data_IF_573207096886
#
_entry.id   IF_573207096886
#
_cell.length_a   1.000
_cell.length_b   1.000
_cell.length_c   1.000
_cell.angle_alpha   90.00
_cell.angle_beta   90.00
_cell.angle_gamma   90.00
#
_symmetry.space_group_name_H-M   'P 1'
#
loop_
_entity.id
_entity.type
_entity.pdbx_description
1 polymer ?
#
# COMPACT_ATOMS: atom_id res chain seq x y z
N UNK A 1 0.11 -24.15 -62.02
CA UNK A 1 1.38 -24.04 -61.70
C UNK A 1 1.66 -24.57 -60.56
N UNK A 2 2.60 -25.30 -60.74
CA UNK A 2 3.23 -26.79 -59.80
C UNK A 2 4.27 -25.87 -59.26
N UNK A 3 4.12 -25.24 -57.66
CA UNK A 3 5.48 -24.82 -57.16
C UNK A 3 6.49 -25.85 -56.89
N UNK A 4 7.72 -25.56 -56.93
CA UNK A 4 8.80 -25.98 -56.89
C UNK A 4 9.01 -26.48 -55.12
N UNK A 5 9.69 -27.47 -54.96
CA UNK A 5 9.28 -28.30 -53.40
C UNK A 5 9.88 -27.56 -53.05
N UNK A 6 10.74 -26.33 -52.60
CA UNK A 6 11.43 -25.43 -51.92
C UNK A 6 10.54 -24.31 -51.52
N UNK A 7 9.84 -24.14 -52.68
CA UNK A 7 8.40 -22.58 -52.68
C UNK A 7 7.47 -23.72 -51.91
N UNK A 8 6.92 -24.70 -51.87
CA UNK A 8 6.05 -25.30 -50.96
C UNK A 8 6.45 -25.61 -49.53
N UNK A 9 7.50 -26.02 -49.59
CA UNK A 9 8.00 -26.32 -47.88
C UNK A 9 8.26 -24.54 -47.28
N UNK A 10 8.26 -23.92 -47.97
CA UNK A 10 8.70 -22.22 -47.39
C UNK A 10 6.87 -22.36 -46.94
N UNK A 11 6.28 -22.08 -47.75
CA UNK A 11 4.70 -21.78 -47.87
C UNK A 11 4.47 -22.32 -46.69
N UNK A 12 4.61 -23.88 -46.97
CA UNK A 12 3.86 -24.90 -45.16
C UNK A 12 4.67 -24.53 -44.53
N UNK A 13 5.55 -24.35 -44.11
CA UNK A 13 6.26 -23.40 -43.22
C UNK A 13 5.93 -21.92 -42.12
N UNK A 14 5.44 -21.20 -43.17
CA UNK A 14 4.95 -19.93 -43.16
C UNK A 14 3.29 -20.26 -42.43
N UNK A 15 2.53 -21.05 -43.99
CA UNK A 15 1.02 -21.37 -42.47
C UNK A 15 1.15 -21.62 -41.63
N UNK A 16 1.83 -22.97 -41.07
CA UNK A 16 2.03 -23.50 -39.80
C UNK A 16 2.35 -22.70 -38.61
N UNK A 17 3.55 -21.63 -39.07
CA UNK A 17 3.85 -20.71 -38.05
C UNK A 17 2.76 -19.59 -37.85
N UNK A 18 2.40 -19.31 -39.21
CA UNK A 18 0.90 -18.37 -38.66
C UNK A 18 -0.72 -19.54 -37.98
N UNK A 19 -0.60 -20.33 -37.78
CA UNK A 19 -1.71 -21.10 -37.41
C UNK A 19 -1.41 -21.44 -36.07
N UNK A 20 -0.42 -21.85 -35.76
CA UNK A 20 0.49 -22.27 -34.67
C UNK A 20 0.01 -20.66 -33.76
N UNK A 21 0.66 -19.06 -34.35
CA UNK A 21 0.72 -17.91 -33.44
C UNK A 21 -1.21 -17.52 -33.21
N UNK A 22 -1.48 -17.65 -34.11
CA UNK A 22 -3.40 -18.18 -34.49
C UNK A 22 -3.45 -18.83 -32.91
N UNK A 23 -3.55 -20.10 -33.31
CA UNK A 23 -3.82 -20.94 -31.73
C UNK A 23 -3.30 -20.41 -30.56
N UNK A 24 -1.99 -19.69 -30.34
CA UNK A 24 -1.91 -19.26 -29.25
C UNK A 24 -2.44 -17.73 -28.87
N UNK A 25 -2.68 -17.28 -29.63
CA UNK A 25 -3.48 -15.75 -29.15
C UNK A 25 -4.89 -16.42 -28.78
N UNK A 26 -5.35 -17.63 -29.59
CA UNK A 26 -6.85 -18.02 -29.31
C UNK A 26 -6.86 -18.33 -27.17
N UNK A 27 -5.82 -19.13 -27.21
CA UNK A 27 -5.15 -19.42 -26.32
C UNK A 27 -5.09 -18.22 -24.87
N UNK A 28 -4.54 -17.28 -25.34
CA UNK A 28 -4.44 -16.57 -24.39
C UNK A 28 -5.79 -15.68 -24.26
N UNK A 29 -6.30 -15.64 -25.12
CA UNK A 29 -7.87 -15.04 -25.53
C UNK A 29 -8.67 -15.66 -24.12
N UNK A 30 -8.62 -17.20 -24.50
CA UNK A 30 -9.43 -17.91 -23.61
C UNK A 30 -8.74 -17.96 -22.35
N UNK A 31 -8.11 -17.85 -21.69
CA UNK A 31 -7.15 -17.31 -20.37
C UNK A 31 -7.86 -16.23 -19.77
N UNK A 32 -7.36 -15.06 -20.32
CA UNK A 32 -8.25 -13.93 -20.10
C UNK A 32 -9.64 -13.98 -19.88
N UNK A 33 -10.45 -14.72 -20.82
CA UNK A 33 -11.47 -14.54 -20.23
C UNK A 33 -11.96 -15.43 -19.42
N UNK A 34 -11.65 -16.66 -19.22
CA UNK A 34 -11.77 -17.32 -17.54
C UNK A 34 -11.77 -16.12 -16.30
N UNK A 35 -10.13 -15.76 -16.51
CA UNK A 35 -9.62 -14.57 -15.50
C UNK A 35 -10.45 -13.40 -15.31
N UNK A 36 -11.10 -13.27 -16.09
CA UNK A 36 -12.18 -11.55 -16.50
C UNK A 36 -13.25 -12.55 -15.48
N UNK A 37 -13.75 -13.56 -16.51
CA UNK A 37 -15.00 -13.67 -15.32
C UNK A 37 -15.03 -14.20 -14.23
N UNK A 38 -14.05 -14.88 -13.30
CA UNK A 38 -13.76 -15.14 -11.67
C UNK A 38 -13.65 -14.08 -11.40
N UNK A 39 -13.26 -12.41 -12.15
CA UNK A 39 -12.84 -11.05 -11.76
C UNK A 39 -14.38 -10.72 -10.97
N UNK A 40 -15.15 -10.78 -11.99
CA UNK A 40 -16.78 -10.39 -12.41
C UNK A 40 -17.34 -11.36 -11.24
N UNK A 41 -16.99 -12.47 -10.88
CA UNK A 41 -17.51 -13.51 -9.80
C UNK A 41 -17.19 -12.44 -8.18
N UNK A 42 -16.10 -12.55 -8.16
CA UNK A 42 -15.49 -11.75 -6.97
C UNK A 42 -15.94 -10.30 -6.93
N UNK A 43 -16.11 -9.47 -8.44
CA UNK A 43 -16.59 -8.14 -7.96
C UNK A 43 -18.24 -8.43 -7.56
N UNK A 44 -18.91 -9.27 -7.68
CA UNK A 44 -20.69 -9.53 -7.20
C UNK A 44 -20.43 -9.66 -5.90
N UNK A 45 -19.32 -10.35 -5.16
CA UNK A 45 -19.35 -11.14 -3.55
C UNK A 45 -18.92 -9.85 -3.22
N UNK A 46 -17.75 -8.59 -3.25
CA UNK A 46 -17.72 -7.15 -3.03
C UNK A 46 -19.01 -6.23 -2.63
N UNK A 47 -19.53 -6.24 -3.70
CA UNK A 47 -20.69 -5.58 -4.19
C UNK A 47 -21.61 -6.00 -3.18
N UNK A 48 -21.95 -7.23 -2.91
CA UNK A 48 -22.98 -7.53 -1.81
C UNK A 48 -22.68 -7.59 -0.74
N UNK A 49 -21.40 -7.37 -0.32
CA UNK A 49 -20.61 -7.20 1.34
C UNK A 49 -20.95 -5.95 1.46
N UNK A 50 -20.77 -5.12 0.73
CA UNK A 50 -20.73 -3.45 0.62
C UNK A 50 -22.42 -3.35 0.88
N UNK A 51 -23.14 -3.54 0.12
CA UNK A 51 -24.45 -3.12 0.43
C UNK A 51 -25.37 -4.51 1.17
N UNK A 52 -24.83 -5.11 1.95
CA UNK A 52 -25.44 -5.87 2.85
C UNK A 52 -24.79 -5.22 4.60
N UNK A 53 -24.58 -3.95 4.52
CA UNK A 53 -23.83 -3.62 5.86
C UNK A 53 -23.16 -4.35 6.48
N UNK A 54 -22.11 -5.49 6.00
CA UNK A 54 -21.27 -6.20 6.61
C UNK A 54 -21.91 -7.23 7.21
N UNK A 55 -22.92 -7.80 6.90
CA UNK A 55 -23.45 -9.49 7.62
C UNK A 55 -23.16 -10.44 6.91
N UNK A 56 -22.22 -11.39 6.87
CA UNK A 56 -22.28 -12.56 6.87
C UNK A 56 -21.75 -13.25 7.61
N UNK A 57 -22.30 -14.48 8.44
CA UNK A 57 -21.79 -15.08 9.91
C UNK A 57 -20.73 -16.16 8.73
N UNK A 58 -19.24 -15.86 9.40
CA UNK A 58 -18.14 -16.35 9.28
C UNK A 58 -17.11 -16.16 8.68
N UNK A 59 -17.57 -15.03 8.07
CA UNK A 59 -16.43 -14.47 7.02
C UNK A 59 -15.20 -13.24 7.43
N UNK A 60 -14.01 -13.51 7.90
CA UNK A 60 -13.07 -12.49 8.24
C UNK A 60 -12.83 -11.42 7.16
N UNK A 61 -13.93 -10.93 6.13
CA UNK A 61 -13.50 -10.66 5.23
C UNK A 61 -13.30 -8.80 5.68
N UNK A 62 -12.63 -8.12 4.77
CA UNK A 62 -12.53 -7.06 4.92
C UNK A 62 -13.36 -6.05 4.71
N UNK A 63 -14.24 -6.39 3.55
CA UNK A 63 -15.15 -5.47 2.68
C UNK A 63 -15.78 -5.36 4.30
N UNK A 64 -15.77 -6.08 4.95
CA UNK A 64 -16.94 -5.73 6.46
C UNK A 64 -16.00 -4.48 6.86
N UNK A 65 -15.09 -4.36 7.24
CA UNK A 65 -14.46 -3.30 7.81
C UNK A 65 -14.02 -1.91 6.99
N UNK A 66 -14.88 -2.04 5.50
CA UNK A 66 -14.52 -0.74 5.10
C UNK A 66 -15.86 -0.17 4.25
N UNK A 67 -15.82 1.20 4.18
CA UNK A 67 -17.18 1.95 3.73
C UNK A 67 -16.65 2.73 2.23
N UNK A 68 -17.32 3.28 1.22
CA UNK A 68 -17.13 3.75 0.63
C UNK A 68 -17.31 5.30 0.71
N UNK A 69 -16.00 5.83 -0.11
CA UNK A 69 -16.12 7.48 0.27
C UNK A 69 -16.27 8.33 -0.95
N UNK A 70 -16.88 9.36 -0.62
CA UNK A 70 -17.41 10.34 -2.36
C UNK A 70 -15.99 10.60 -2.77
N UNK A 71 -15.06 10.81 -1.92
CA UNK A 71 -13.38 10.63 -2.71
C UNK A 71 -12.74 10.03 -3.44
N UNK A 72 -13.06 10.00 -4.64
CA UNK A 72 -12.88 9.09 -6.10
C UNK A 72 -11.15 8.74 -5.43
N UNK A 73 -10.35 9.85 -5.10
CA UNK A 73 -8.86 9.17 -5.17
C UNK A 73 -8.65 8.68 -3.37
N UNK A 74 -9.43 8.27 -2.49
CA UNK A 74 -9.35 7.62 -1.37
C UNK A 74 -10.18 6.16 -1.93
N UNK A 75 -11.50 6.08 -2.17
CA UNK A 75 -12.46 5.77 -2.67
C UNK A 75 -12.78 4.92 -1.69
N UNK A 76 -12.27 4.12 -0.89
CA UNK A 76 -12.69 3.49 0.56
C UNK A 76 -11.92 3.75 1.48
N UNK A 77 -12.36 3.61 3.10
CA UNK A 77 -12.22 3.83 4.08
C UNK A 77 -12.69 2.80 5.02
N UNK A 78 -11.74 2.73 6.16
CA UNK A 78 -12.58 1.87 7.40
C UNK A 78 -13.41 2.72 7.66
N UNK A 79 -14.03 1.67 8.74
CA UNK A 79 -15.14 2.63 9.26
C UNK A 79 -15.23 3.13 10.50
N UNK A 80 -15.74 3.96 10.74
CA UNK A 80 -15.60 4.48 12.48
C UNK A 80 -16.26 3.48 12.97
N UNK A 81 -15.92 3.87 14.36
CA UNK A 81 -16.15 3.36 15.79
C UNK A 81 -16.23 1.32 15.66
N UNK A 82 -15.66 0.79 14.48
CA UNK A 82 -15.16 -0.41 14.23
C UNK A 82 -14.82 -1.00 15.51
N UNK A 83 -15.33 -2.19 15.75
CA UNK A 83 -14.98 -3.53 16.72
C UNK A 83 -15.27 -4.73 16.02
N UNK A 84 -14.06 -5.30 15.59
CA UNK A 84 -14.33 -6.25 14.27
C UNK A 84 -12.53 -6.94 14.41
N UNK A 85 -13.31 -8.48 14.70
CA UNK A 85 -11.86 -9.83 14.09
C UNK A 85 -11.07 -9.64 12.99
N UNK A 86 -10.47 -8.99 12.76
CA UNK A 86 -9.33 -9.42 11.38
C UNK A 86 -8.21 -9.96 11.42
N UNK A 87 -8.25 -11.02 11.16
CA UNK A 87 -6.35 -12.27 10.88
C UNK A 87 -6.31 -12.12 12.50
N UNK A 88 -7.09 -12.59 13.20
CA UNK A 88 -6.88 -13.10 14.41
C UNK A 88 -6.78 -12.07 15.45
N UNK A 89 -6.55 -10.74 15.48
CA UNK A 89 -6.43 -9.56 16.27
C UNK A 89 -7.84 -8.32 16.74
N UNK A 90 -8.12 -8.60 17.66
CA UNK A 90 -9.64 -7.02 17.16
C UNK A 90 -8.82 -5.97 16.63
N UNK A 91 -9.65 -5.23 15.59
CA UNK A 91 -9.29 -3.76 15.31
C UNK A 91 -10.47 -2.80 15.80
N UNK A 92 -9.90 -1.75 16.34
CA UNK A 92 -10.79 -0.78 16.80
C UNK A 92 -10.75 0.53 16.46
N UNK A 93 -11.70 0.80 15.45
CA UNK A 93 -11.25 2.02 14.88
C UNK A 93 -11.74 3.78 15.77
N UNK A 94 -11.33 4.55 15.41
CA UNK A 94 -11.82 5.69 16.72
C UNK A 94 -12.71 6.56 15.01
N UNK A 95 -12.84 7.66 15.81
CA UNK A 95 -14.25 8.24 14.96
C UNK A 95 -14.08 8.70 13.62
N UNK A 96 -12.50 8.85 13.18
CA UNK A 96 -12.04 9.34 12.17
C UNK A 96 -12.27 8.02 11.22
N UNK A 97 -11.84 6.85 11.53
CA UNK A 97 -11.80 5.53 10.73
C UNK A 97 -10.47 5.03 10.91
N UNK A 98 -9.88 5.62 11.69
CA UNK A 98 -8.31 4.93 11.96
C UNK A 98 -8.12 3.68 13.17
N UNK A 99 -7.08 3.01 12.95
CA UNK A 99 -7.22 1.96 13.65
C UNK A 99 -5.90 2.44 14.69
N UNK A 100 -6.60 3.08 15.83
CA UNK A 100 -6.08 3.91 16.44
C UNK A 100 -6.98 4.74 17.73
N UNK A 101 -6.01 4.86 18.60
CA UNK A 101 -6.71 5.85 19.88
C UNK A 101 -7.99 6.94 19.12
N UNK A 102 -8.69 7.60 20.21
CA UNK A 102 -9.25 9.10 19.27
C UNK A 102 -8.49 9.90 19.87
N UNK A 103 -7.93 11.38 18.75
CA UNK A 103 -7.27 12.34 19.17
C UNK A 103 -8.52 13.48 18.90
N UNK A 104 -7.89 14.90 19.51
CA UNK A 104 -8.75 16.30 18.96
C UNK A 104 -8.13 16.22 17.59
N UNK A 105 -9.06 16.93 17.30
CA UNK A 105 -8.34 17.70 15.62
C UNK A 105 -7.40 19.13 16.26
N UNK A 106 -8.27 19.92 17.30
CA UNK A 106 -7.08 20.93 18.07
C UNK A 106 -6.18 20.33 18.83
N UNK A 107 -4.65 20.88 18.47
CA UNK A 107 -4.08 20.09 19.01
C UNK A 107 -3.43 20.89 19.86
N UNK A 108 -3.50 19.98 21.58
CA UNK A 108 -2.85 20.51 22.74
C UNK A 108 -1.73 21.42 22.94
N UNK A 109 -1.89 21.96 23.98
CA UNK A 109 -0.47 23.25 24.14
C UNK A 109 0.68 22.19 25.03
N UNK A 110 1.73 22.07 23.91
CA UNK A 110 3.04 21.13 24.11
C UNK A 110 2.74 19.70 23.53
N UNK A 111 2.13 19.79 22.76
CA UNK A 111 1.66 18.35 22.15
C UNK A 111 2.57 18.57 20.44
N UNK A 112 3.52 17.63 20.61
CA UNK A 112 4.10 17.08 19.01
C UNK A 112 3.21 16.47 18.27
N UNK A 113 2.98 16.29 17.47
CA UNK A 113 2.25 14.99 16.42
C UNK A 113 3.13 14.79 15.10
N UNK A 114 2.95 13.66 15.10
CA UNK A 114 3.24 12.52 13.97
C UNK A 114 2.11 12.09 13.39
N UNK A 115 2.15 12.15 12.09
CA UNK A 115 0.91 11.64 11.57
C UNK A 115 1.50 10.74 10.65
N UNK A 116 1.53 9.14 10.76
CA UNK A 116 2.03 8.22 10.17
C UNK A 116 0.88 8.35 8.70
N UNK A 117 1.19 7.76 7.84
CA UNK A 117 0.40 7.53 6.30
C UNK A 117 1.00 6.36 5.85
N UNK A 118 0.35 4.85 5.54
CA UNK A 118 0.56 3.44 4.91
C UNK A 118 -0.63 2.67 4.81
N UNK A 119 -0.11 1.16 4.43
CA UNK A 119 -0.75 0.40 4.23
C UNK A 119 -1.33 -0.08 4.80
N UNK A 120 -1.28 -1.91 4.94
CA UNK A 120 -1.48 -2.91 6.22
C UNK A 120 -0.27 -2.96 6.69
N UNK A 121 0.97 -2.54 6.52
CA UNK A 121 2.32 -2.78 7.40
C UNK A 121 2.25 -1.66 8.91
N UNK A 122 1.96 -0.63 7.86
CA UNK A 122 1.51 0.31 9.12
C UNK A 122 0.44 -0.08 9.72
N UNK A 123 -0.56 -0.21 9.59
CA UNK A 123 -1.84 -0.44 9.82
C UNK A 123 -1.90 -1.82 11.13
N UNK A 124 -0.33 -2.18 10.63
CA UNK A 124 -0.68 -3.36 12.16
C UNK A 124 -1.25 -4.54 11.58
N UNK A 125 -1.65 -4.91 10.52
CA UNK A 125 -2.01 -6.31 10.06
C UNK A 125 -1.79 -7.22 10.94
N UNK A 126 -2.66 -8.32 11.68
CA UNK A 126 -1.96 -9.25 12.40
C UNK A 126 -1.31 -9.16 13.71
N UNK A 127 -0.93 -8.27 14.12
CA UNK A 127 -0.91 -8.24 15.62
C UNK A 127 -1.78 -7.40 16.71
N UNK A 128 -1.76 -7.60 17.79
CA UNK A 128 -2.69 -6.74 18.63
C UNK A 128 -2.42 -5.06 18.56
N UNK A 129 -3.19 -4.28 18.46
CA UNK A 129 -3.36 -2.57 18.85
C UNK A 129 -2.39 -2.57 19.80
N UNK A 130 -2.12 -1.23 19.15
CA UNK A 130 -0.72 -0.46 20.32
C UNK A 130 0.26 -1.73 20.18
N UNK A 131 0.87 -2.16 19.31
CA UNK A 131 1.48 -3.17 19.07
C UNK A 131 2.43 -2.79 17.50
N UNK A 132 1.67 -1.83 16.60
CA UNK A 132 2.51 -1.85 15.36
C UNK A 132 3.31 -0.58 15.66
N UNK A 133 4.16 -0.15 14.81
CA UNK A 133 5.34 0.55 14.75
C UNK A 133 5.45 1.97 15.11
N UNK A 134 3.93 2.81 14.93
CA UNK A 134 3.48 3.91 15.55
C UNK A 134 3.12 4.18 16.80
N UNK A 135 2.46 2.88 17.24
CA UNK A 135 2.55 3.21 18.74
C UNK A 135 3.01 2.85 20.03
N UNK A 136 4.60 1.67 19.12
CA UNK A 136 5.25 1.42 19.74
C UNK A 136 6.42 3.00 20.34
N UNK A 137 6.53 3.88 18.83
CA UNK A 137 7.44 4.91 18.74
C UNK A 137 6.48 5.84 19.38
N UNK A 138 5.36 6.23 19.80
CA UNK A 138 4.82 7.23 20.77
C UNK A 138 4.84 6.67 22.07
N UNK A 139 4.64 5.57 22.24
CA UNK A 139 5.03 4.73 24.38
C UNK A 139 6.53 5.44 24.49
N UNK A 140 8.01 5.08 23.10
CA UNK A 140 8.81 5.65 23.92
C UNK A 140 9.47 6.81 23.59
N UNK A 141 8.68 7.73 22.63
CA UNK A 141 8.73 9.33 22.48
C UNK A 141 8.32 9.92 23.98
N UNK A 142 7.52 9.44 24.65
CA UNK A 142 6.81 10.09 25.38
C UNK A 142 7.05 9.46 26.86
N UNK A 143 7.90 7.89 26.96
CA UNK A 143 9.00 7.96 28.19
C UNK A 143 10.56 8.80 27.88
N UNK A 144 10.82 9.08 27.02
CA UNK A 144 12.46 9.40 26.95
C UNK A 144 12.59 10.81 27.03
N UNK A 145 11.09 11.28 25.98
CA UNK A 145 10.81 13.06 26.08
C UNK A 145 9.28 13.55 26.36
N UNK A 146 9.29 13.13 28.14
CA UNK A 146 8.13 13.63 29.13
C UNK A 146 7.85 14.78 28.72
N UNK A 147 8.61 16.00 28.63
CA UNK A 147 8.75 17.11 28.69
C UNK A 147 7.49 18.23 27.63
N UNK A 148 7.79 17.32 26.92
CA UNK A 148 6.45 17.19 25.68
C UNK A 148 5.45 16.07 25.91
N UNK A 149 4.03 16.28 25.00
CA UNK A 149 2.86 15.26 25.23
C UNK A 149 3.29 14.51 23.17
N UNK A 150 3.18 13.18 23.26
CA UNK A 150 3.81 13.12 21.83
C UNK A 150 2.39 11.92 21.27
N UNK A 151 1.78 12.57 20.20
CA UNK A 151 0.79 12.02 19.30
C UNK A 151 1.11 11.42 18.18
N UNK A 152 0.98 10.39 17.68
CA UNK A 152 1.74 9.31 16.65
C UNK A 152 0.47 8.90 16.36
N UNK A 153 0.11 9.20 15.31
CA UNK A 153 -1.68 8.74 14.37
C UNK A 153 -1.15 7.74 13.64
N UNK A 154 -1.65 6.52 13.42
CA UNK A 154 -1.67 5.94 12.89
C UNK A 154 -2.91 5.93 11.73
N UNK A 155 -2.88 6.29 10.89
CA UNK A 155 -3.71 7.00 9.46
C UNK A 155 -3.75 5.44 8.09
N UNK A 156 -2.94 4.08 8.49
CA UNK A 156 -2.31 3.36 7.76
C UNK A 156 -3.92 2.15 7.38
N UNK A 157 -4.31 1.94 6.41
CA UNK A 157 -5.52 1.05 5.71
C UNK A 157 -4.73 0.09 4.95
N UNK A 158 -5.58 -0.81 4.99
CA UNK A 158 -4.57 -2.20 4.86
C UNK A 158 -4.92 -2.52 2.61
N UNK A 159 -4.31 -2.41 2.28
CA UNK A 159 -4.23 -2.57 0.74
C UNK A 159 -4.05 -1.30 0.07
N UNK A 160 -4.06 0.12 0.72
CA UNK A 160 -3.84 1.65 -0.08
C UNK A 160 -2.08 1.46 -0.83
N UNK A 161 -2.09 2.38 -1.33
CA UNK A 161 -0.93 2.44 -2.38
C UNK A 161 -0.61 4.39 -1.97
N UNK A 162 0.84 4.30 -2.15
CA UNK A 162 0.99 5.66 -2.43
C UNK A 162 -0.11 6.78 -2.82
N UNK A 163 -0.63 6.90 -3.58
CA UNK A 163 -1.41 7.59 -3.98
C UNK A 163 -2.53 7.79 -2.82
N UNK A 164 -3.32 6.41 -2.69
CA UNK A 164 -4.04 6.83 -1.85
C UNK A 164 -3.84 7.19 -0.36
N UNK A 165 -2.64 6.82 -0.07
CA UNK A 165 -1.99 7.37 1.67
C UNK A 165 -1.77 9.11 1.49
N UNK A 166 -1.13 9.29 0.61
CA UNK A 166 -1.13 11.05 0.55
C UNK A 166 -2.60 11.61 0.23
N UNK A 167 -2.87 11.27 -0.10
CA UNK A 167 -4.75 12.12 -0.21
C UNK A 167 -5.56 11.50 0.70
N UNK A 168 -5.20 10.86 1.72
CA UNK A 168 -6.09 10.06 2.96
C UNK A 168 -5.17 11.68 3.99
N UNK A 169 -3.97 12.04 3.62
CA UNK A 169 -3.07 13.07 4.17
C UNK A 169 -3.66 14.22 4.40
N UNK A 170 -3.82 14.46 2.84
CA UNK A 170 -4.27 15.75 2.41
C UNK A 170 -6.20 15.84 3.15
N UNK A 171 -7.08 15.10 2.56
CA UNK A 171 -8.56 14.74 3.61
C UNK A 171 -8.76 14.67 4.70
N UNK A 172 -7.82 13.66 5.81
CA UNK A 172 -8.03 13.51 6.59
C UNK A 172 -6.74 14.16 7.81
N UNK A 173 -5.32 13.61 7.66
CA UNK A 173 -4.51 13.77 8.51
C UNK A 173 -3.77 15.13 8.75
N UNK A 174 -4.11 16.05 7.68
CA UNK A 174 -3.79 17.58 7.82
C UNK A 174 -5.03 18.24 9.11
N UNK A 175 -5.88 17.63 9.38
CA UNK A 175 -6.92 18.07 10.19
C UNK A 175 -6.18 18.43 11.22
N UNK A 176 -5.35 17.18 11.97
CA UNK A 176 -4.73 17.02 12.96
C UNK A 176 -3.44 18.11 12.74
N UNK A 177 -2.72 18.92 12.12
CA UNK A 177 -1.87 19.66 12.01
C UNK A 177 -0.48 19.15 12.71
N UNK A 178 -0.19 18.12 11.83
CA UNK A 178 1.10 17.42 11.98
C UNK A 178 2.40 18.47 11.71
N UNK A 179 2.94 17.81 13.08
CA UNK A 179 4.68 18.70 13.00
C UNK A 179 5.48 17.76 12.06
N UNK A 180 5.48 16.53 11.94
CA UNK A 180 6.21 15.57 10.96
C UNK A 180 4.93 14.46 10.40
N UNK A 181 5.22 13.95 9.44
CA UNK A 181 5.12 12.80 8.58
C UNK A 181 5.98 12.06 8.20
N UNK A 182 5.29 10.98 8.47
CA UNK A 182 5.93 9.92 8.08
C UNK A 182 5.14 8.90 7.07
N UNK A 183 5.75 8.21 5.96
CA UNK A 183 5.46 7.39 5.03
C UNK A 183 6.11 6.46 5.02
N UNK A 184 5.30 5.32 5.67
CA UNK A 184 5.21 3.60 4.91
C UNK A 184 5.59 2.94 3.52
N UNK A 185 6.30 3.21 3.47
CA UNK A 185 6.69 2.22 1.57
C UNK A 185 6.90 0.76 1.42
N UNK A 186 6.29 -0.05 0.70
CA UNK A 186 6.68 -1.47 0.61
C UNK A 186 6.48 -1.94 -0.87
N UNK A 187 6.35 -3.17 -1.03
CA UNK A 187 6.30 -3.12 -2.91
C UNK A 187 5.71 -3.08 -3.10
N UNK A 188 3.94 -3.10 -2.93
CA UNK A 188 3.18 -3.13 -3.58
C UNK A 188 2.11 -1.86 -3.28
N UNK A 189 3.00 -0.92 -3.10
CA UNK A 189 2.68 0.13 -3.26
C UNK A 189 2.49 0.68 -4.58
N UNK A 190 2.68 0.45 -5.45
CA UNK A 190 2.33 0.48 -7.09
C UNK A 190 1.23 -0.14 -7.79
N UNK A 191 0.52 -0.61 -6.94
CA UNK A 191 -0.65 -1.90 -7.30
C UNK A 191 -1.98 -1.16 -7.02
N UNK A 192 -2.82 -1.33 -8.11
CA UNK A 192 -4.04 -1.06 -7.72
C UNK A 192 -4.76 -1.64 -6.61
N UNK A 193 -5.27 -1.54 -5.53
CA UNK A 193 -5.65 -2.41 -4.56
C UNK A 193 -6.64 -3.18 -4.62
N UNK A 194 -6.98 -4.29 -4.51
CA UNK A 194 -7.32 -5.54 -4.84
C UNK A 194 -9.01 -4.59 -4.96
N UNK A 195 -9.19 -4.20 -3.87
CA UNK A 195 -10.76 -4.27 -3.41
C UNK A 195 -11.17 -2.99 -4.35
N UNK A 196 -10.59 -2.27 -4.80
CA UNK A 196 -10.37 -1.04 -5.45
C UNK A 196 -10.82 -1.36 -7.44
N UNK A 197 -9.93 -2.28 -7.20
CA UNK A 197 -9.65 -3.28 -8.72
C UNK A 197 -11.11 -3.50 -8.78
N UNK A 198 -11.70 -4.18 -8.11
CA UNK A 198 -13.12 -5.29 -8.07
C UNK A 198 -14.13 -4.34 -8.45
N UNK A 199 -14.35 -2.91 -7.74
CA UNK A 199 -15.03 -1.65 -7.44
C UNK A 199 -15.09 -1.17 -8.62
N UNK A 200 -14.00 -1.19 -9.09
CA UNK A 200 -13.42 0.01 -10.24
C UNK A 200 -13.67 -0.84 -11.80
N UNK A 201 -14.16 -2.16 -11.98
CA UNK A 201 -14.94 -2.71 -13.08
C UNK A 201 -15.66 -2.41 -13.61
N UNK A 202 -16.24 -1.91 -14.61
CA UNK A 202 -17.56 -2.06 -15.42
C UNK A 202 -18.22 -2.56 -15.14
N UNK A 203 -19.58 -2.13 -15.30
CA UNK A 203 -20.97 -2.83 -14.46
C UNK A 203 -21.35 -4.07 -15.29
N UNK A 204 -20.36 -4.53 -16.68
CA UNK A 204 -20.94 -5.52 -17.50
C UNK A 204 -19.78 -5.58 -18.45
N UNK A 205 -19.09 -7.02 -18.58
CA UNK A 205 -18.17 -7.09 -19.66
C UNK A 205 -18.54 -6.87 -21.36
N UNK A 206 -17.75 -6.37 -21.56
CA UNK A 206 -18.26 -6.09 -23.23
C UNK A 206 -17.13 -7.40 -23.58
N UNK A 207 -17.80 -8.07 -24.24
CA UNK A 207 -17.34 -9.63 -24.55
C UNK A 207 -16.76 -9.04 -25.98
N UNK A 208 -17.36 -8.80 -26.89
CA UNK A 208 -17.10 -8.05 -28.13
C UNK A 208 -15.85 -7.20 -28.39
N UNK A 209 -16.04 -6.07 -27.73
CA UNK A 209 -14.75 -5.12 -27.51
C UNK A 209 -13.91 -5.68 -27.12
N UNK A 210 -13.80 -6.43 -25.95
CA UNK A 210 -12.82 -6.96 -25.43
C UNK A 210 -11.92 -8.65 -25.77
N UNK A 211 -12.66 -9.10 -26.66
CA UNK A 211 -12.05 -10.43 -27.32
C UNK A 211 -12.06 -10.82 -28.57
N UNK A 212 -12.70 -9.76 -29.13
CA UNK A 212 -12.80 -10.09 -30.62
C UNK A 212 -12.40 -8.99 -31.66
N UNK A 213 -12.81 -7.88 -31.05
CA UNK A 213 -12.67 -6.91 -31.56
C UNK A 213 -11.48 -5.62 -31.47
N UNK A 214 -10.63 -6.61 -30.31
CA UNK A 214 -9.54 -5.86 -29.54
C UNK A 214 -8.72 -5.90 -30.77
N UNK A 215 -7.95 -4.90 -31.17
CA UNK A 215 -6.47 -5.34 -31.84
C UNK A 215 -5.20 -5.69 -31.31
N UNK A 216 -5.22 -5.57 -30.07
CA UNK A 216 -3.84 -5.76 -29.04
C UNK A 216 -3.73 -7.35 -28.60
N UNK A 217 -2.43 -7.96 -29.12
CA UNK A 217 -2.61 -9.44 -28.76
C UNK A 217 -2.27 -9.89 -27.58
N UNK A 218 -2.98 -10.82 -27.04
CA UNK A 218 -2.74 -10.99 -25.77
C UNK A 218 -1.61 -11.91 -25.47
N UNK A 219 -1.22 -12.68 -26.45
CA UNK A 219 0.31 -13.61 -26.78
C UNK A 219 1.10 -12.60 -25.99
N UNK A 220 1.27 -11.59 -27.51
CA UNK A 220 2.03 -10.57 -26.93
C UNK A 220 2.36 -9.54 -25.70
N UNK A 221 1.27 -9.44 -25.10
CA UNK A 221 0.99 -8.84 -23.69
C UNK A 221 1.21 -9.48 -22.82
N UNK A 222 1.51 -11.09 -22.71
CA UNK A 222 1.38 -11.80 -22.02
C UNK A 222 3.41 -12.16 -22.25
N UNK A 223 3.80 -12.17 -23.36
CA UNK A 223 5.20 -12.35 -23.50
C UNK A 223 5.94 -11.15 -22.73
N UNK A 224 5.58 -9.94 -22.99
CA UNK A 224 6.13 -8.35 -22.44
C UNK A 224 6.41 -8.48 -21.12
N UNK A 225 4.95 -8.78 -20.24
CA UNK A 225 4.76 -9.01 -19.03
C UNK A 225 6.16 -9.77 -18.37
N UNK A 226 6.36 -11.00 -18.83
CA UNK A 226 7.50 -12.10 -18.61
C UNK A 226 8.74 -10.98 -18.70
N UNK A 227 9.10 -10.47 -19.62
CA UNK A 227 10.43 -9.89 -19.90
C UNK A 227 10.64 -8.63 -19.37
N UNK A 228 9.78 -7.85 -19.17
CA UNK A 228 9.91 -6.35 -18.69
C UNK A 228 9.98 -6.37 -17.45
N UNK A 229 9.21 -7.44 -16.61
CA UNK A 229 9.32 -7.46 -15.20
C UNK A 229 8.49 -5.86 -14.65
N UNK A 230 7.81 -5.66 -15.12
CA UNK A 230 6.80 -4.00 -15.01
C UNK A 230 5.21 -4.76 -15.07
N UNK A 231 4.59 -4.47 -14.14
CA UNK A 231 3.39 -4.34 -13.73
C UNK A 231 2.56 -3.77 -14.45
N UNK A 232 2.78 -2.38 -15.46
CA UNK A 232 1.92 -1.66 -16.20
C UNK A 232 1.76 -1.78 -17.53
N UNK A 233 2.22 -3.16 -17.98
CA UNK A 233 1.91 -3.25 -19.29
C UNK A 233 1.13 -4.59 -19.55
N UNK A 234 0.48 -5.45 -18.38
CA UNK A 234 -0.75 -6.39 -18.42
C UNK A 234 -1.97 -5.55 -19.25
N UNK A 235 -2.52 -5.62 -20.23
CA UNK A 235 -4.01 -5.31 -20.87
C UNK A 235 -5.01 -5.79 -19.78
N UNK A 236 -4.88 -4.48 -18.34
CA UNK A 236 -5.97 -4.58 -17.48
C UNK A 236 -6.93 -4.53 -17.80
N UNK A 237 -8.17 -5.18 -17.50
CA UNK A 237 -9.41 -4.55 -17.22
C UNK A 237 -9.36 -3.41 -17.53
N UNK A 238 -9.91 -2.31 -18.17
CA UNK A 238 -11.08 -1.08 -17.82
C UNK A 238 -11.15 -0.87 -16.52
N UNK A 239 -10.54 -0.40 -15.66
CA UNK A 239 -10.50 0.08 -14.78
C UNK A 239 -10.88 1.90 -14.54
N UNK A 240 -12.27 2.35 -13.73
CA UNK A 240 -12.54 4.04 -13.39
C UNK A 240 -11.48 4.02 -12.63
N UNK A 241 -10.42 3.54 -11.80
CA UNK A 241 -9.31 3.97 -10.70
C UNK A 241 -8.17 3.32 -11.00
N UNK A 242 -7.64 3.19 -12.59
CA UNK A 242 -6.56 2.90 -13.07
C UNK A 242 -5.55 3.87 -12.75
N UNK A 243 -5.75 5.51 -12.75
CA UNK A 243 -5.05 6.08 -12.58
C UNK A 243 -4.25 6.75 -10.97
N UNK A 244 -4.75 5.69 -10.21
CA UNK A 244 -4.55 5.78 -8.82
C UNK A 244 -3.45 4.39 -8.87
N UNK A 245 -2.90 4.38 -9.81
CA UNK A 245 -1.94 2.69 -9.88
C UNK A 245 -0.66 2.99 -10.47
N UNK A 246 0.27 2.53 -10.34
CA UNK A 246 1.58 2.70 -11.02
C UNK A 246 2.44 3.22 -10.64
N UNK A 247 3.67 3.26 -11.35
CA UNK A 247 4.84 4.05 -10.94
C UNK A 247 4.63 5.77 -10.81
N UNK A 248 4.53 6.34 -11.68
CA UNK A 248 3.94 6.90 -12.56
C UNK A 248 2.71 8.40 -11.78
N UNK A 249 1.70 7.43 -10.73
CA UNK A 249 0.80 7.83 -10.22
C UNK A 249 1.64 8.17 -8.60
N UNK A 250 2.13 6.56 -8.36
CA UNK A 250 2.70 6.92 -6.61
C UNK A 250 3.77 8.20 -6.72
N UNK A 251 4.76 8.25 -7.63
CA UNK A 251 6.06 9.51 -7.54
C UNK A 251 5.05 10.63 -8.07
N UNK A 252 3.90 11.16 -8.65
CA UNK A 252 3.67 11.95 -8.62
C UNK A 252 2.75 12.59 -6.91
N UNK A 253 2.24 11.33 -6.19
CA UNK A 253 2.01 11.32 -5.04
C UNK A 253 2.90 12.14 -4.05
N UNK A 254 4.51 10.99 -4.68
CA UNK A 254 5.24 11.87 -3.39
C UNK A 254 5.19 13.58 -3.88
N UNK A 255 5.36 13.84 -5.17
CA UNK A 255 5.50 15.32 -5.40
C UNK A 255 4.56 15.93 -4.68
N UNK A 256 3.13 15.52 -4.33
CA UNK A 256 1.78 16.13 -3.92
C UNK A 256 2.62 16.35 -2.54
N UNK A 257 2.77 15.29 -1.73
CA UNK A 257 3.32 15.19 -0.25
C UNK A 257 4.80 16.45 -0.24
N UNK A 258 5.39 16.06 -0.78
CA UNK A 258 5.96 17.42 -0.59
C UNK A 258 5.88 18.82 -0.55
N UNK A 259 4.99 19.09 -1.89
CA UNK A 259 4.05 20.21 -1.93
C UNK A 259 3.63 20.71 -0.19
N UNK A 260 2.87 19.28 0.06
CA UNK A 260 2.09 19.78 1.27
C UNK A 260 2.83 20.16 2.44
N UNK A 261 4.51 19.01 2.88
CA UNK A 261 5.28 19.76 3.60
C UNK A 261 5.62 21.01 3.38
N UNK A 262 5.89 21.83 2.14
CA UNK A 262 6.73 23.15 1.90
C UNK A 262 5.01 23.55 2.87
N UNK A 263 4.08 23.81 1.89
CA UNK A 263 3.33 24.26 2.33
C UNK A 263 2.54 24.43 4.38
N UNK A 264 2.61 23.65 4.83
CA UNK A 264 2.43 23.25 5.86
C UNK A 264 3.57 23.15 6.76
N UNK A 265 4.41 23.05 6.18
CA UNK A 265 5.77 23.64 7.28
C UNK A 265 6.72 21.98 8.01
N UNK A 266 5.98 20.88 7.75
CA UNK A 266 6.35 19.73 8.23
C UNK A 266 7.79 18.74 7.29
N UNK A 267 8.30 17.84 8.05
CA UNK A 267 8.98 17.25 7.25
C UNK A 267 9.03 15.95 7.22
N UNK A 268 9.17 15.51 5.96
CA UNK A 268 8.40 14.00 5.85
C UNK A 268 9.96 13.02 5.98
N UNK A 269 9.78 11.92 6.56
CA UNK A 269 10.08 10.44 7.00
C UNK A 269 9.39 9.30 5.93
N UNK A 270 10.16 8.92 4.96
CA UNK A 270 10.28 8.27 4.47
C UNK A 270 10.72 6.87 5.09
N UNK A 271 9.63 5.73 5.20
CA UNK A 271 10.42 4.62 5.61
C UNK A 271 10.11 2.94 5.12
N UNK A 272 11.13 3.01 4.45
CA UNK A 272 10.95 1.57 3.17
C UNK A 272 11.43 0.42 4.33
N UNK A 273 10.47 -0.36 4.37
CA UNK A 273 9.57 -1.25 5.42
C UNK A 273 10.31 -3.06 5.26
N UNK A 274 10.58 -3.08 3.99
CA UNK A 274 10.92 -4.39 3.27
C UNK A 274 12.73 -4.69 3.55
N UNK A 275 12.73 -6.27 3.92
CA UNK A 275 13.59 -7.00 4.52
C UNK A 275 14.95 -6.88 3.09
N UNK A 276 14.69 -5.78 2.11
CA UNK A 276 14.88 -6.10 0.94
C UNK A 276 14.67 -5.20 -0.16
N UNK A 277 15.42 -4.37 -0.70
CA UNK A 277 14.63 -3.14 -1.66
C UNK A 277 14.66 -3.88 -2.79
N UNK A 278 13.99 -4.26 -3.56
CA UNK A 278 13.85 -4.19 -4.94
C UNK A 278 13.55 -3.39 -5.71
N UNK A 279 13.44 -3.02 -6.92
CA UNK A 279 13.50 -2.00 -7.95
C UNK A 279 12.70 -1.53 -7.60
N UNK A 280 11.24 -1.56 -7.06
CA UNK A 280 10.41 -0.35 -6.67
C UNK A 280 10.60 0.16 -5.34
N UNK A 281 11.05 -0.41 -4.34
CA UNK A 281 12.34 0.22 -3.26
C UNK A 281 12.65 1.04 -3.81
N UNK A 282 13.73 0.87 -4.16
CA UNK A 282 14.90 1.68 -5.42
C UNK A 282 14.57 2.93 -5.94
N UNK A 283 13.64 3.03 -6.54
CA UNK A 283 12.72 4.11 -7.06
C UNK A 283 12.11 4.83 -5.93
N UNK A 284 11.46 4.46 -4.89
CA UNK A 284 10.69 4.98 -3.56
C UNK A 284 12.07 5.85 -3.46
N UNK A 285 13.33 5.37 -3.16
CA UNK A 285 14.80 5.96 -2.22
C UNK A 285 15.20 7.03 -2.72
N UNK A 286 15.06 6.67 -4.48
CA UNK A 286 15.63 7.45 -5.31
C UNK A 286 14.90 9.12 -5.32
N UNK A 287 13.51 8.52 -5.54
CA UNK A 287 12.84 9.96 -5.97
C UNK A 287 12.56 10.48 -3.79
N UNK A 288 12.69 9.82 -3.22
CA UNK A 288 12.57 10.27 -1.85
C UNK A 288 14.21 11.22 -1.56
N UNK A 289 14.85 10.93 -1.64
CA UNK A 289 16.36 11.42 -1.42
C UNK A 289 16.14 12.73 -2.98
N UNK A 290 15.80 12.59 -4.19
CA UNK A 290 15.52 14.05 -4.88
C UNK A 290 14.40 14.64 -3.95
N UNK A 291 13.38 14.65 -3.21
CA UNK A 291 12.63 15.55 -2.57
C UNK A 291 12.76 15.87 -1.42
N UNK A 292 14.34 15.51 -0.61
CA UNK A 292 14.99 16.08 0.44
C UNK A 292 14.19 15.25 1.46
N UNK A 293 13.30 14.08 1.50
CA UNK A 293 12.87 13.47 2.22
C UNK A 293 14.08 12.85 3.36
N UNK A 294 13.98 12.45 4.47
CA UNK A 294 14.38 12.03 5.45
C UNK A 294 14.08 10.21 5.72
N UNK A 295 15.43 9.48 5.30
CA UNK A 295 14.96 8.46 4.61
C UNK A 295 15.79 7.33 6.25
N UNK A 296 14.54 6.56 6.04
CA UNK A 296 14.80 5.03 7.04
C UNK A 296 14.55 4.21 6.22
N UNK A 297 15.33 3.24 5.99
CA UNK A 297 15.48 1.89 5.39
C UNK A 297 15.42 0.57 5.95
N UNK A 298 15.01 -0.44 6.47
CA UNK A 298 14.82 -1.09 7.60
C UNK A 298 15.42 -2.68 7.05
N UNK A 299 15.83 -2.38 5.40
CA UNK A 299 16.34 -3.52 5.27
C UNK A 299 18.17 -4.20 5.97
N UNK A 300 18.84 -3.44 6.22
CA UNK A 300 20.11 -3.49 6.68
C UNK A 300 19.81 -3.65 8.45
N UNK A 301 18.44 -3.59 8.84
CA UNK A 301 18.85 -3.31 10.17
C UNK A 301 18.06 -5.01 10.09
N UNK A 302 16.82 -5.76 9.43
CA UNK A 302 16.37 -6.66 9.74
C UNK A 302 17.20 -7.48 9.17
N UNK A 303 18.16 -7.48 8.05
CA UNK A 303 19.22 -8.60 7.57
C UNK A 303 19.75 -8.88 8.58
N UNK A 304 20.77 -7.78 9.32
CA UNK A 304 21.51 -7.94 10.58
C UNK A 304 20.95 -8.36 11.73
N UNK A 305 19.73 -8.73 12.13
CA UNK A 305 18.93 -9.33 13.40
C UNK A 305 18.57 -10.68 12.74
N UNK A 306 18.02 -10.47 11.65
CA UNK A 306 17.95 -12.46 10.89
C UNK A 306 19.17 -13.08 11.20
N UNK A 307 20.35 -12.13 10.46
CA UNK A 307 22.15 -12.89 10.50
C UNK A 307 22.17 -13.48 12.03
N UNK A 308 22.62 -12.58 12.65
CA UNK A 308 22.57 -12.76 14.31
C UNK A 308 21.84 -14.10 14.76
N UNK A 309 20.86 -14.29 14.38
CA UNK A 309 19.17 -15.14 14.61
C UNK A 309 19.71 -16.48 13.56
N UNK A 310 20.45 -16.79 13.11
CA UNK A 310 20.62 -17.60 11.86
C UNK A 310 19.27 -18.05 11.17
N UNK A 311 18.55 -16.78 10.93
CA UNK A 311 17.21 -16.87 10.57
C UNK A 311 17.60 -17.08 8.45
N UNK A 312 17.26 -17.70 8.04
CA UNK A 312 17.38 -17.78 6.42
C UNK A 312 16.71 -16.73 5.39
N UNK A 313 15.41 -16.94 5.65
CA UNK A 313 13.92 -16.56 5.04
C UNK A 313 13.64 -15.64 5.92
N UNK A 314 12.99 -13.87 5.74
CA UNK A 314 11.79 -13.45 6.28
C UNK A 314 10.54 -13.97 6.51
N UNK A 315 10.26 -14.26 5.40
CA UNK A 315 8.62 -14.19 5.08
C UNK A 315 8.39 -16.25 5.67
N UNK A 316 9.24 -16.70 6.00
CA UNK A 316 9.10 -18.59 6.59
C UNK A 316 9.34 -18.04 7.97
N UNK A 317 9.31 -16.95 8.59
CA UNK A 317 10.06 -16.64 10.26
C UNK A 317 8.93 -16.63 10.94
N UNK A 318 8.63 -17.32 11.60
CA UNK A 318 7.44 -16.40 12.22
C UNK A 318 8.11 -15.53 13.79
N UNK A 319 9.14 -15.48 13.93
CA UNK A 319 9.72 -14.36 14.78
C UNK A 319 9.67 -12.93 13.81
N UNK A 320 10.13 -13.28 12.30
CA UNK A 320 9.83 -12.02 11.87
C UNK A 320 8.09 -11.32 11.34
N UNK A 321 7.45 -12.75 10.77
CA UNK A 321 6.45 -12.09 10.20
C UNK A 321 5.16 -12.95 11.06
N UNK A 322 4.07 -12.51 11.27
CA UNK A 322 2.52 -13.07 11.39
C UNK A 322 2.58 -14.35 10.34
N UNK A 323 1.60 -15.27 10.71
CA UNK A 323 0.89 -16.25 9.59
C UNK A 323 0.59 -15.79 7.97
N UNK A 324 0.16 -14.54 7.87
CA UNK A 324 -0.28 -13.99 6.63
C UNK A 324 1.03 -12.77 6.13
N UNK A 325 2.03 -13.29 6.64
CA UNK A 325 3.83 -12.47 6.07
C UNK A 325 3.44 -11.03 6.05
N UNK A 326 2.86 -10.78 7.87
CA UNK A 326 2.92 -9.13 7.59
C UNK A 326 4.00 -9.37 8.68
N UNK A 327 4.62 -7.96 8.98
CA UNK A 327 5.72 -7.78 10.10
C UNK A 327 5.14 -8.73 11.47
N UNK A 328 5.42 -9.06 12.06
CA UNK A 328 5.18 -9.44 13.50
C UNK A 328 5.42 -8.19 14.50
N UNK A 329 5.23 -8.70 15.99
CA UNK A 329 5.49 -7.21 16.83
C UNK A 329 6.53 -6.90 16.81
N UNK A 330 7.71 -8.35 16.95
CA UNK A 330 9.01 -8.31 17.09
C UNK A 330 9.64 -7.02 15.62
N UNK A 331 8.91 -7.64 14.67
CA UNK A 331 9.78 -6.18 13.57
C UNK A 331 9.19 -5.01 13.57
N UNK A 332 7.96 -4.89 13.93
CA UNK A 332 7.44 -3.61 14.60
C UNK A 332 7.89 -2.51 15.43
N UNK A 333 8.48 -3.37 16.75
CA UNK A 333 9.72 -2.77 17.98
C UNK A 333 10.88 -2.30 16.96
N UNK A 334 11.55 -3.31 16.03
CA UNK A 334 12.78 -3.33 15.63
C UNK A 334 12.74 -1.53 14.77
N UNK A 335 11.31 -1.57 13.76
CA UNK A 335 11.08 -0.62 13.04
C UNK A 335 10.92 0.89 13.92
N UNK A 336 9.98 0.30 15.01
CA UNK A 336 10.17 1.95 15.98
C UNK A 336 11.36 2.27 16.82
N UNK A 337 12.34 1.33 17.07
CA UNK A 337 13.57 1.66 17.56
C UNK A 337 14.26 2.21 16.63
N UNK A 338 13.89 1.82 15.36
CA UNK A 338 15.03 2.12 13.93
C UNK A 338 14.69 3.96 13.96
N UNK A 339 12.90 3.70 13.14
CA UNK A 339 12.80 4.89 13.51
C UNK A 339 12.99 6.51 14.31
N UNK A 340 13.26 6.00 15.36
CA UNK A 340 13.21 6.97 17.04
C UNK A 340 14.83 7.25 16.63
N UNK A 341 15.72 6.16 16.52
CA UNK A 341 17.16 6.63 16.20
C UNK A 341 17.40 7.64 15.01
N UNK A 342 16.29 7.36 14.02
CA UNK A 342 16.86 7.68 12.99
C UNK A 342 16.39 9.64 13.22
N UNK A 343 15.09 9.61 14.09
CA UNK A 343 14.78 10.78 14.19
C UNK A 343 15.18 11.64 15.27
N UNK A 344 16.27 10.73 16.12
CA UNK A 344 17.08 11.56 17.39
C UNK A 344 18.62 11.90 16.54
N UNK A 345 19.21 11.30 15.32
CA UNK A 345 20.27 11.45 15.23
C UNK A 345 20.35 12.66 13.93
N UNK A 346 19.19 12.66 13.69
CA UNK A 346 19.05 13.51 12.13
C UNK A 346 18.70 14.94 12.89
N UNK A 347 18.35 14.91 14.29
CA UNK A 347 18.03 16.31 15.24
C UNK A 347 16.47 16.78 15.13
N UNK A 348 15.71 15.82 14.75
CA UNK A 348 14.36 15.83 14.39
C UNK A 348 13.47 16.13 15.45
N UNK A 349 13.67 15.18 16.70
CA UNK A 349 13.39 15.26 18.10
C UNK A 349 13.58 16.85 18.47
N UNK A 350 15.02 17.36 18.42
CA UNK A 350 14.81 18.37 18.92
C UNK A 350 14.44 19.90 18.22
N UNK A 351 14.42 19.89 17.27
CA UNK A 351 13.96 20.92 16.06
C UNK A 351 12.47 20.98 16.34
N UNK A 352 11.58 19.54 16.12
CA UNK A 352 10.01 19.18 17.19
C UNK A 352 9.68 19.84 17.87
N UNK A 353 10.60 19.14 19.22
CA UNK A 353 10.52 20.08 20.87
C UNK A 353 10.52 21.75 20.71
N UNK A 354 11.92 22.67 19.95
CA UNK A 354 12.12 23.48 20.06
C UNK A 354 10.62 24.31 19.61
N UNK A 355 10.04 23.92 18.18
CA UNK A 355 8.95 24.69 18.05
C UNK A 355 7.78 24.45 18.72
N UNK A 356 7.86 23.47 19.64
CA UNK A 356 6.75 23.47 20.73
C UNK A 356 6.47 24.09 21.80
N UNK A 357 5.74 24.92 22.16
CA UNK A 357 5.83 25.11 23.52
C UNK A 357 5.68 24.29 24.47
N UNK A 358 6.37 24.16 25.78
CA UNK A 358 6.55 22.94 26.94
C UNK A 358 5.01 23.31 27.35
N UNK A 359 5.13 22.22 28.31
CA UNK A 359 3.67 21.52 28.48
C UNK A 359 3.33 21.73 29.42
N UNK A 360 2.09 22.64 29.95
CA UNK A 360 1.79 23.54 31.23
C UNK A 360 1.89 22.87 32.06
N UNK A 361 3.10 22.53 33.53
CA UNK A 361 2.72 21.83 34.45
C UNK A 361 1.94 21.85 35.17
N UNK A 362 0.45 21.50 35.32
CA UNK A 362 -0.16 21.90 36.16
C UNK A 362 -0.16 21.17 37.74
N UNK A 363 0.54 22.42 38.79
CA UNK A 363 1.13 21.87 39.66
C UNK A 363 -0.53 21.41 40.66
#
# INVERSE_FOLDING_TARGET
>A
MKLSGTRANILLLVISTLLTLAAAEGYFRYRAMKADRDLYGMKRIAEQVLHSGGYAPNTQAYGFMVELTDNDRIVFELKPHLHWEYRDVYVDTNMSGFRDKHYLFTKPPGTVRIVGIGDSVMFGQGVPQDTDYLAVLENRLNELFPTRTWEVINTGVPEYNTTIEVETLRAKGLKYSPDLVVIGVVSNDYNIPEFVQLIGLPEKLDFWNRYVLNTQSFLWSYVRAKLDKSPDDVPLMPNKYASLAGERAAMKALEDLKQMSVEHGFPVVMLLLEPAQGSIGQTFMNKGRELGFHMVDMAPVLQEYMARKGIKDYYTSAEMVVADKHPSMLTHALTAETLLRTLSTEGLIQKLMAGTPERATTQ
#
